data_IF_534450499709
#
_entry.id   IF_534450499709
#
_cell.length_a   1.000
_cell.length_b   1.000
_cell.length_c   1.000
_cell.angle_alpha   90.00
_cell.angle_beta   90.00
_cell.angle_gamma   90.00
#
_symmetry.space_group_name_H-M   'P 1'
#
loop_
_entity.id
_entity.type
_entity.pdbx_description
1 polymer ?
#
# COMPACT_ATOMS: atom_id res chain seq x y z
N UNK A 1 6.80 6.28 5.41
CA UNK A 1 6.81 4.85 4.56
C UNK A 1 5.52 3.74 4.29
N UNK A 2 5.59 3.35 3.37
CA UNK A 2 3.84 2.66 2.81
C UNK A 2 4.32 1.22 2.75
N UNK A 3 3.22 0.69 3.64
CA UNK A 3 3.14 -1.21 3.56
C UNK A 3 2.49 -1.61 4.76
N UNK A 4 2.16 -3.05 4.77
CA UNK A 4 1.39 -3.03 6.00
C UNK A 4 2.14 -3.42 7.60
N UNK A 5 1.04 -2.95 8.55
CA UNK A 5 1.83 -2.46 10.06
C UNK A 5 1.09 -3.22 10.74
N UNK A 6 -0.67 -3.82 10.30
CA UNK A 6 -1.17 -4.79 11.19
C UNK A 6 -0.30 -5.77 12.20
N UNK A 7 -0.10 -5.30 13.24
CA UNK A 7 0.35 -6.87 14.71
C UNK A 7 1.57 -6.20 14.69
N UNK A 8 2.11 -5.09 13.99
CA UNK A 8 4.13 -4.50 13.87
C UNK A 8 3.48 -4.00 15.42
N UNK A 9 4.57 -4.56 16.19
CA UNK A 9 4.70 -3.14 17.39
C UNK A 9 5.79 -1.74 17.09
N UNK A 10 5.70 -0.49 17.48
CA UNK A 10 6.40 0.30 17.16
C UNK A 10 7.92 0.07 16.93
N UNK A 11 8.39 -0.94 18.21
CA UNK A 11 9.47 -1.34 18.56
C UNK A 11 10.28 -2.90 17.47
N UNK A 12 9.49 -3.69 16.66
CA UNK A 12 9.31 -4.69 15.66
C UNK A 12 9.26 -3.40 14.32
N UNK A 13 8.93 -2.60 14.29
CA UNK A 13 9.09 -1.61 13.37
C UNK A 13 10.78 -0.62 13.33
N UNK A 14 10.93 -0.42 14.22
CA UNK A 14 12.20 0.40 14.16
C UNK A 14 13.72 -0.83 14.27
N UNK A 15 13.14 -1.84 14.49
CA UNK A 15 13.72 -2.97 14.19
C UNK A 15 14.32 -3.73 13.08
N UNK A 16 13.40 -3.32 12.01
CA UNK A 16 12.71 -3.55 10.67
C UNK A 16 14.43 -3.63 9.83
N UNK A 17 14.76 -4.92 9.60
CA UNK A 17 16.13 -4.43 8.84
C UNK A 17 15.42 -4.31 6.94
N UNK A 18 15.49 -3.18 6.16
CA UNK A 18 14.87 -2.72 5.33
C UNK A 18 15.38 -3.98 4.38
N UNK A 19 14.80 -4.68 3.73
CA UNK A 19 14.77 -5.45 2.62
C UNK A 19 14.23 -5.22 1.38
N UNK A 20 15.27 -5.02 0.44
CA UNK A 20 14.96 -4.51 -0.79
C UNK A 20 14.73 -6.07 -1.56
N UNK A 21 13.74 -5.89 -2.22
CA UNK A 21 13.76 -6.71 -3.41
C UNK A 21 13.22 -6.47 -4.54
N UNK A 22 13.21 -7.38 -5.81
CA UNK A 22 12.92 -6.56 -7.50
C UNK A 22 11.46 -6.18 -7.05
N UNK A 23 11.09 -5.12 -7.41
CA UNK A 23 9.28 -5.07 -7.67
C UNK A 23 9.08 -6.10 -8.52
N UNK A 24 9.76 -6.33 -9.70
CA UNK A 24 9.22 -7.76 -10.83
C UNK A 24 8.81 -8.74 -10.11
N UNK A 25 9.53 -9.17 -8.77
CA UNK A 25 9.14 -10.52 -7.86
C UNK A 25 7.91 -10.22 -7.38
N UNK A 26 7.69 -9.18 -6.60
CA UNK A 26 6.54 -8.38 -6.04
C UNK A 26 5.17 -8.86 -6.71
N UNK A 27 5.45 -7.90 -8.01
CA UNK A 27 4.41 -7.55 -8.87
C UNK A 27 3.73 -9.14 -9.50
N UNK A 28 4.86 -9.90 -10.12
CA UNK A 28 4.59 -11.25 -10.81
C UNK A 28 3.41 -12.20 -10.28
N UNK A 29 3.37 -11.95 -8.67
CA UNK A 29 2.52 -12.83 -8.07
C UNK A 29 1.16 -12.57 -7.84
N UNK A 30 0.54 -11.38 -8.13
CA UNK A 30 -0.49 -10.46 -7.93
C UNK A 30 -0.59 -9.77 -9.06
N UNK A 31 -1.84 -9.62 -9.96
CA UNK A 31 -2.38 -8.83 -11.01
C UNK A 31 -3.24 -7.38 -10.67
N UNK A 32 -3.71 -7.81 -9.37
CA UNK A 32 -4.79 -6.42 -8.70
C UNK A 32 -4.44 -5.01 -9.16
N UNK A 33 -2.67 -5.07 -9.15
CA UNK A 33 -2.25 -3.37 -9.10
C UNK A 33 -2.53 -3.12 -10.42
N UNK A 34 -2.91 -4.02 -11.44
CA UNK A 34 -2.36 -3.61 -12.95
C UNK A 34 -3.39 -2.31 -13.56
N UNK A 35 -4.87 -2.39 -12.83
CA UNK A 35 -5.68 -1.60 -13.44
C UNK A 35 -5.09 0.04 -12.44
N UNK A 36 -4.24 0.01 -11.67
CA UNK A 36 -3.58 1.20 -11.17
C UNK A 36 -2.89 2.13 -11.64
N UNK A 37 -1.99 1.35 -13.18
CA UNK A 37 -1.10 1.65 -14.14
C UNK A 37 -2.12 3.03 -14.45
N UNK A 38 -3.29 3.03 -15.19
CA UNK A 38 -3.78 3.82 -16.21
C UNK A 38 -4.54 4.98 -15.25
N UNK A 39 -4.59 4.80 -13.97
CA UNK A 39 -4.77 6.12 -13.15
C UNK A 39 -4.21 7.32 -13.20
N UNK A 40 -5.24 8.53 -12.47
CA UNK A 40 -4.43 9.43 -12.67
C UNK A 40 -3.58 10.28 -11.90
N UNK A 41 -2.45 10.80 -12.62
CA UNK A 41 -1.18 11.61 -11.34
C UNK A 41 -1.89 11.89 -10.14
N UNK A 42 -1.65 11.87 -9.31
CA UNK A 42 -1.95 12.16 -7.95
C UNK A 42 -3.45 11.16 -7.04
N UNK A 43 -3.61 9.97 -7.91
CA UNK A 43 -4.28 8.56 -7.44
C UNK A 43 -4.15 8.38 -5.62
N UNK A 44 -4.12 8.13 -5.30
CA UNK A 44 -3.95 7.37 -3.85
C UNK A 44 -4.95 6.37 -3.84
N UNK A 45 -4.36 4.91 -3.29
CA UNK A 45 -5.05 3.87 -3.20
C UNK A 45 -4.18 2.71 -1.97
N UNK A 46 -5.03 2.26 -0.80
CA UNK A 46 -4.91 0.87 -0.25
C UNK A 46 -5.38 -0.42 -0.49
N UNK A 47 -4.38 -1.09 -0.21
CA UNK A 47 -4.99 -2.73 -0.41
C UNK A 47 -6.04 -2.80 0.51
N UNK A 48 -6.96 -3.08 0.46
CA UNK A 48 -7.93 -3.80 0.84
C UNK A 48 -7.16 -5.51 0.75
N UNK A 49 -7.24 -6.11 2.27
CA UNK A 49 -6.69 -7.48 2.55
C UNK A 49 -7.51 -8.29 2.24
N UNK A 50 -8.76 -7.96 2.86
CA UNK A 50 -9.98 -9.18 3.01
C UNK A 50 -10.59 -9.25 1.07
N UNK A 51 -10.09 -8.58 0.57
CA UNK A 51 -10.85 -8.81 -1.05
C UNK A 51 -9.51 -8.73 -1.82
N UNK A 52 -8.71 -8.51 -1.23
CA UNK A 52 -6.94 -8.40 -2.05
C UNK A 52 -7.16 -7.57 -3.04
N UNK A 53 -7.97 -6.21 -3.38
CA UNK A 53 -7.89 -5.59 -4.20
C UNK A 53 -7.41 -4.02 -4.01
N UNK A 54 -7.40 -2.97 -4.72
CA UNK A 54 -6.90 -1.86 -4.29
C UNK A 54 -8.21 -1.00 -4.57
N UNK A 55 -8.13 -0.29 -3.33
CA UNK A 55 -9.57 0.96 -3.34
C UNK A 55 -9.13 1.85 -3.03
N UNK A 56 -9.49 3.21 -3.62
CA UNK A 56 -9.30 4.93 -3.80
C UNK A 56 -8.89 4.83 -2.15
N UNK A 57 -8.12 5.82 -1.66
CA UNK A 57 -7.66 6.14 -0.56
C UNK A 57 -8.88 7.46 -0.69
N UNK A 58 -9.99 7.67 0.27
CA UNK A 58 -10.60 8.83 0.34
C UNK A 58 -9.81 9.95 1.18
N UNK A 59 -9.48 11.39 0.22
CA UNK A 59 -9.12 12.11 0.78
C UNK A 59 -9.60 12.61 2.42
N UNK A 60 -9.18 12.67 3.28
CA UNK A 60 -9.19 12.41 4.49
C UNK A 60 -9.98 14.57 5.03
N UNK A 61 -10.94 14.51 4.48
CA UNK A 61 -11.60 15.71 4.64
C UNK A 61 -12.36 16.24 6.01
N UNK A 62 -11.39 15.64 6.95
CA UNK A 62 -11.47 15.76 8.74
C UNK A 62 -10.86 17.24 9.07
N UNK A 63 -9.90 17.74 8.26
CA UNK A 63 -9.07 18.94 8.72
C UNK A 63 -9.52 20.25 7.80
N UNK A 64 -10.44 20.75 7.62
CA UNK A 64 -11.44 21.30 7.01
C UNK A 64 -12.28 22.37 8.25
N UNK A 65 -11.93 22.29 9.59
CA UNK A 65 -12.35 23.02 10.19
C UNK A 65 -12.06 24.12 11.16
#
# INVERSE_FOLDING_TARGET
MRGDYRDISEEELESRDVTYIALGKVLNVDDSWLDLIDSPIGSAFLRNFETGQYEPEEPDLSNDN
#
